data_IF_511270459947
#
_entry.id   IF_511270459947
#
_cell.length_a   1.000
_cell.length_b   1.000
_cell.length_c   1.000
_cell.angle_alpha   90.00
_cell.angle_beta   90.00
_cell.angle_gamma   90.00
#
_symmetry.space_group_name_H-M   'P 1'
#
loop_
_entity.id
_entity.type
_entity.pdbx_description
1 polymer ?
#
# COMPACT_ATOMS: atom_id res chain seq x y z
N UNK A 1 -35.68 15.54 -27.19
CA UNK A 1 -36.95 14.42 -26.92
C UNK A 1 -38.16 14.69 -27.67
N UNK A 2 -37.93 14.92 -29.40
CA UNK A 2 -39.38 15.44 -30.38
C UNK A 2 -39.33 14.21 -31.75
N UNK A 3 -38.23 13.38 -32.16
CA UNK A 3 -38.51 12.36 -32.97
C UNK A 3 -39.37 10.78 -32.52
N UNK A 4 -40.07 10.48 -31.26
CA UNK A 4 -40.75 9.81 -31.02
C UNK A 4 -42.62 9.78 -31.72
N UNK A 5 -42.89 10.95 -31.64
CA UNK A 5 -44.02 11.43 -31.86
C UNK A 5 -44.49 11.64 -33.27
N UNK A 6 -43.57 11.53 -34.12
CA UNK A 6 -43.78 11.91 -35.84
C UNK A 6 -43.95 10.41 -36.33
N UNK A 7 -44.29 9.12 -36.00
CA UNK A 7 -44.44 8.38 -36.37
C UNK A 7 -43.26 7.34 -37.18
N UNK A 8 -41.72 7.92 -36.85
CA UNK A 8 -41.10 7.41 -38.13
C UNK A 8 -40.36 6.21 -37.17
N UNK A 9 -40.25 5.38 -38.18
CA UNK A 9 -39.85 3.73 -37.47
C UNK A 9 -38.34 4.43 -37.04
N UNK A 10 -37.68 3.49 -35.74
CA UNK A 10 -36.53 3.78 -35.74
C UNK A 10 -35.20 3.63 -36.71
N UNK A 11 -35.61 2.71 -37.68
CA UNK A 11 -35.20 1.99 -38.41
C UNK A 11 -34.53 3.11 -39.88
N UNK A 12 -35.56 3.95 -39.77
CA UNK A 12 -35.18 5.09 -40.79
C UNK A 12 -34.05 6.24 -40.57
N UNK A 13 -33.95 5.99 -39.14
CA UNK A 13 -32.50 6.70 -39.16
C UNK A 13 -31.26 6.53 -39.81
N UNK A 14 -31.00 5.32 -40.34
CA UNK A 14 -30.48 4.27 -40.57
C UNK A 14 -30.38 4.59 -41.70
N UNK A 15 -31.22 4.73 -43.02
CA UNK A 15 -31.54 5.50 -44.63
C UNK A 15 -31.18 6.94 -44.22
N UNK A 16 -30.74 7.79 -43.87
CA UNK A 16 -30.14 9.35 -43.30
C UNK A 16 -28.74 9.06 -43.53
N UNK A 17 -28.30 8.47 -43.09
CA UNK A 17 -27.11 8.06 -43.06
C UNK A 17 -26.30 8.19 -44.62
N UNK A 18 -26.44 9.26 -45.38
CA UNK A 18 -25.68 9.48 -46.94
C UNK A 18 -23.74 9.58 -46.91
N UNK A 19 -23.34 8.55 -46.10
CA UNK A 19 -21.72 8.85 -46.35
C UNK A 19 -21.29 9.03 -47.56
N UNK A 20 -22.13 8.81 -48.64
CA UNK A 20 -21.73 9.49 -49.95
C UNK A 20 -21.24 10.94 -49.91
N UNK A 21 -21.98 11.69 -49.68
CA UNK A 21 -22.10 12.82 -49.32
C UNK A 21 -20.90 13.62 -49.09
N UNK A 22 -20.83 13.05 -48.07
CA UNK A 22 -19.13 13.59 -46.98
C UNK A 22 -18.15 13.07 -47.91
N UNK A 23 -17.93 11.81 -48.70
CA UNK A 23 -16.53 11.25 -49.62
C UNK A 23 -16.72 12.22 -50.35
N UNK A 24 -18.29 12.52 -51.70
CA UNK A 24 -18.28 13.44 -52.47
C UNK A 24 -17.60 15.41 -52.20
N UNK A 25 -17.93 15.57 -51.04
CA UNK A 25 -17.77 16.71 -50.28
C UNK A 25 -16.01 17.06 -50.33
N UNK A 26 -15.57 16.06 -49.69
CA UNK A 26 -14.32 16.14 -49.49
C UNK A 26 -13.26 15.49 -50.79
N UNK A 27 -13.65 14.76 -51.58
CA UNK A 27 -13.18 14.47 -52.85
C UNK A 27 -13.43 15.00 -54.40
N UNK A 28 -14.81 15.42 -54.26
CA UNK A 28 -14.99 16.23 -55.84
C UNK A 28 -14.20 17.96 -56.11
N UNK A 29 -13.69 17.51 -57.08
CA UNK A 29 -13.30 18.90 -57.65
C UNK A 29 -14.10 20.17 -58.14
N UNK A 30 -14.97 19.81 -57.34
CA UNK A 30 -16.08 21.16 -58.40
C UNK A 30 -16.75 21.83 -56.83
N UNK A 31 -16.45 22.18 -55.84
CA UNK A 31 -16.75 22.35 -54.89
C UNK A 31 -15.97 23.96 -54.33
N UNK A 32 -16.85 24.66 -53.68
CA UNK A 32 -16.73 25.99 -53.29
C UNK A 32 -16.02 25.72 -51.74
N UNK A 33 -14.58 26.77 -51.53
CA UNK A 33 -14.30 26.66 -50.51
C UNK A 33 -14.73 26.22 -49.03
N UNK A 34 -15.67 26.64 -48.67
CA UNK A 34 -16.87 26.40 -47.68
C UNK A 34 -17.44 25.28 -47.28
N UNK A 35 -17.64 24.38 -48.23
CA UNK A 35 -17.99 23.39 -48.13
C UNK A 35 -16.84 22.03 -47.92
N UNK A 36 -15.34 22.31 -48.29
CA UNK A 36 -14.18 21.40 -47.48
C UNK A 36 -14.08 21.82 -46.30
N UNK A 37 -14.57 23.37 -45.89
CA UNK A 37 -14.15 23.26 -44.38
C UNK A 37 -15.18 22.57 -43.72
N UNK A 38 -16.53 22.75 -43.75
CA UNK A 38 -17.42 22.00 -43.23
C UNK A 38 -17.31 21.21 -43.29
N UNK A 39 -16.88 20.19 -44.35
CA UNK A 39 -16.68 18.62 -43.86
C UNK A 39 -15.38 18.28 -43.10
N UNK A 40 -14.28 19.01 -43.25
CA UNK A 40 -13.34 19.18 -42.01
C UNK A 40 -13.69 19.17 -40.95
N UNK A 41 -14.53 20.29 -40.66
CA UNK A 41 -14.89 20.46 -39.26
C UNK A 41 -15.89 19.41 -38.73
N UNK A 42 -16.50 18.98 -39.58
CA UNK A 42 -17.56 17.47 -38.87
C UNK A 42 -16.79 16.15 -38.76
N UNK A 43 -15.43 16.32 -39.49
CA UNK A 43 -14.81 14.64 -39.07
C UNK A 43 -14.26 15.06 -37.66
N UNK A 44 -13.10 16.72 -37.39
CA UNK A 44 -12.90 17.50 -36.37
C UNK A 44 -13.89 17.03 -35.02
N UNK A 45 -14.86 17.36 -35.29
CA UNK A 45 -15.99 17.05 -34.15
C UNK A 45 -16.60 15.67 -33.60
N UNK A 46 -16.62 14.66 -34.67
CA UNK A 46 -16.99 13.56 -34.63
C UNK A 46 -15.62 12.55 -34.23
N UNK A 47 -14.14 13.22 -34.41
CA UNK A 47 -13.06 12.56 -33.70
C UNK A 47 -13.06 13.23 -32.60
N UNK A 48 -13.25 14.35 -31.85
CA UNK A 48 -13.03 14.50 -30.45
C UNK A 48 -14.88 14.33 -29.72
N UNK A 49 -15.57 13.58 -30.08
CA UNK A 49 -16.44 13.47 -29.90
C UNK A 49 -16.24 11.44 -29.11
N UNK A 50 -15.40 11.01 -30.60
CA UNK A 50 -15.06 9.69 -29.96
C UNK A 50 -14.09 9.42 -29.34
N UNK A 51 -13.56 10.11 -29.20
CA UNK A 51 -12.13 10.51 -28.04
C UNK A 51 -12.61 10.19 -26.62
N UNK A 52 -13.94 11.36 -26.29
CA UNK A 52 -14.27 11.78 -25.02
C UNK A 52 -14.50 10.76 -24.51
N UNK A 53 -15.60 9.39 -24.46
CA UNK A 53 -15.66 8.02 -23.83
C UNK A 53 -14.68 7.83 -23.45
N UNK A 54 -13.48 7.23 -24.28
CA UNK A 54 -12.60 6.55 -24.15
C UNK A 54 -11.59 7.22 -22.80
N UNK A 55 -11.27 8.70 -23.13
CA UNK A 55 -10.29 9.12 -22.02
C UNK A 55 -11.18 9.06 -20.39
N UNK A 56 -11.85 9.90 -20.71
CA UNK A 56 -13.08 9.39 -19.38
C UNK A 56 -13.10 8.48 -18.42
N UNK A 57 -13.35 7.16 -19.30
CA UNK A 57 -12.81 5.49 -18.59
C UNK A 57 -11.51 5.65 -18.29
N UNK A 58 -10.24 5.97 -19.41
CA UNK A 58 -9.12 5.71 -18.74
C UNK A 58 -8.38 6.54 -17.41
N UNK A 59 -9.72 7.97 -17.24
CA UNK A 59 -9.42 8.81 -16.17
C UNK A 59 -9.52 8.27 -14.76
N UNK A 60 -10.79 7.20 -15.03
CA UNK A 60 -11.68 6.88 -14.22
C UNK A 60 -11.17 5.43 -12.89
N UNK A 61 -10.50 4.96 -14.07
CA UNK A 61 -9.61 3.69 -14.03
C UNK A 61 -8.28 4.28 -13.39
N UNK A 62 -7.55 4.95 -13.49
CA UNK A 62 -6.33 5.23 -12.83
C UNK A 62 -6.37 6.28 -11.77
N UNK A 63 -7.23 6.38 -11.61
CA UNK A 63 -7.80 7.49 -10.52
C UNK A 63 -8.08 6.73 -9.20
N UNK A 64 -8.75 5.09 -9.46
CA UNK A 64 -8.57 4.10 -8.35
C UNK A 64 -7.20 4.12 -7.08
N UNK A 65 -7.44 4.79 -6.05
CA UNK A 65 -6.65 4.61 -5.01
C UNK A 65 -5.97 3.22 -5.01
N UNK A 66 -4.37 3.14 -5.30
CA UNK A 66 -3.85 1.49 -5.11
C UNK A 66 -4.49 1.28 -3.34
N UNK A 67 -5.29 -0.01 -3.51
CA UNK A 67 -5.39 0.31 -2.34
C UNK A 67 -4.62 -1.44 -1.45
N UNK A 68 -4.18 -0.50 -0.36
CA UNK A 68 -2.73 -0.93 -0.57
C UNK A 68 -3.33 -2.13 0.54
N UNK A 69 -3.31 -3.56 0.88
CA UNK A 69 -4.18 -4.55 1.17
C UNK A 69 -3.88 -4.91 2.99
N UNK A 70 -2.31 -4.47 2.70
CA UNK A 70 -1.80 -4.55 4.29
C UNK A 70 -1.74 -3.08 4.89
N UNK A 71 -1.98 -1.78 4.49
CA UNK A 71 -1.89 -0.62 4.90
C UNK A 71 -0.36 -0.65 4.22
N UNK A 72 0.28 1.20 4.54
CA UNK A 72 1.12 1.41 3.79
C UNK A 72 2.21 1.60 4.63
N UNK A 73 3.07 1.03 4.80
CA UNK A 73 4.39 0.67 5.33
C UNK A 73 5.13 2.24 5.96
N UNK A 74 4.71 2.76 6.47
CA UNK A 74 5.25 3.82 7.01
C UNK A 74 5.71 4.37 8.52
N UNK A 75 6.70 5.06 8.81
CA UNK A 75 7.38 5.33 10.22
C UNK A 75 6.12 5.64 10.56
N UNK A 76 5.92 4.76 12.05
CA UNK A 76 5.00 5.56 13.03
C UNK A 76 5.12 6.78 13.61
N UNK A 77 4.12 7.55 13.63
CA UNK A 77 3.73 8.75 13.75
C UNK A 77 3.21 9.03 15.51
N UNK A 78 3.77 9.96 15.97
CA UNK A 78 3.05 9.78 17.49
C UNK A 78 1.58 9.69 18.13
N UNK A 79 0.75 9.98 16.96
CA UNK A 79 -0.32 9.54 17.09
C UNK A 79 -0.67 8.41 16.58
N UNK A 80 -0.02 7.35 15.85
CA UNK A 80 -0.17 6.22 15.67
C UNK A 80 0.58 5.71 16.78
N UNK A 81 1.61 6.07 17.46
CA UNK A 81 1.87 5.22 19.25
C UNK A 81 0.72 5.49 19.93
N UNK A 82 0.12 6.43 20.17
CA UNK A 82 -0.78 7.12 21.38
C UNK A 82 -1.97 6.16 20.52
N UNK A 83 -2.29 5.63 19.61
CA UNK A 83 -3.76 4.62 19.25
C UNK A 83 -3.51 3.52 19.20
N UNK A 84 -1.91 2.88 18.84
CA UNK A 84 -1.77 2.01 19.07
C UNK A 84 -2.34 1.27 20.96
N UNK A 85 -2.73 0.55 20.83
CA UNK A 85 -2.52 -0.33 22.08
C UNK A 85 -1.57 -1.40 22.55
N UNK A 86 -0.59 -1.34 21.47
CA UNK A 86 0.31 -2.31 21.70
C UNK A 86 1.69 -1.72 22.21
N UNK A 87 2.30 -0.13 21.88
CA UNK A 87 3.22 0.18 22.40
C UNK A 87 2.87 1.66 23.16
N UNK A 88 3.46 1.31 24.31
CA UNK A 88 3.72 2.90 24.84
C UNK A 88 5.00 3.09 25.29
N UNK A 89 5.04 4.66 25.60
CA UNK A 89 6.11 5.74 25.88
C UNK A 89 5.80 6.22 27.02
N UNK A 90 7.45 5.93 27.88
CA UNK A 90 7.16 6.84 29.30
C UNK A 90 6.27 5.97 30.63
N UNK A 91 5.63 4.90 30.06
CA UNK A 91 4.92 4.15 31.13
C UNK A 91 5.94 3.50 31.59
N UNK A 92 6.44 3.36 33.34
CA UNK A 92 7.60 3.31 34.14
C UNK A 92 6.87 1.82 34.88
N UNK A 93 5.42 1.22 34.36
CA UNK A 93 4.40 0.07 35.35
C UNK A 93 5.33 -1.03 34.97
N UNK A 94 6.18 -1.33 34.61
CA UNK A 94 7.22 -2.48 34.28
C UNK A 94 6.67 -3.58 33.15
N UNK A 95 5.33 -2.90 32.82
CA UNK A 95 4.74 -4.30 31.59
C UNK A 95 5.56 -3.95 30.05
N UNK A 96 5.50 -5.08 29.42
CA UNK A 96 6.61 -4.93 28.04
C UNK A 96 7.71 -4.90 28.12
N UNK A 97 8.23 -5.53 27.01
CA UNK A 97 9.73 -5.04 26.58
C UNK A 97 10.03 -3.77 25.83
N UNK A 98 10.95 -3.35 26.47
CA UNK A 98 11.74 -2.32 25.53
C UNK A 98 12.45 -2.30 24.32
N UNK A 99 11.98 -1.85 23.64
CA UNK A 99 12.22 -2.17 21.75
C UNK A 99 12.97 -0.86 21.75
N UNK A 100 12.90 0.00 22.42
CA UNK A 100 14.09 1.11 22.09
C UNK A 100 13.90 2.71 23.23
N UNK A 101 14.20 3.79 22.83
CA UNK A 101 13.83 5.26 23.43
C UNK A 101 12.76 6.15 22.35
N UNK A 102 12.27 6.73 22.78
CA UNK A 102 11.06 7.96 21.89
C UNK A 102 11.12 9.30 22.85
N UNK A 103 11.95 10.37 22.07
CA UNK A 103 11.32 11.67 22.99
C UNK A 103 12.31 11.65 24.40
N UNK A 104 13.09 10.73 24.79
CA UNK A 104 13.72 11.05 26.07
C UNK A 104 13.17 10.06 26.94
N UNK A 105 12.11 8.83 26.72
CA UNK A 105 11.25 8.08 27.51
C UNK A 105 12.04 6.92 26.74
N UNK A 106 11.66 5.82 27.91
CA UNK A 106 11.79 4.06 26.89
C UNK A 106 10.16 4.23 26.22
N UNK A 107 10.20 3.10 25.42
CA UNK A 107 9.28 2.93 24.47
C UNK A 107 9.20 1.20 24.55
N UNK A 108 8.32 0.65 24.97
CA UNK A 108 7.89 -0.53 25.65
C UNK A 108 6.68 -0.93 24.30
N UNK A 109 6.47 -2.32 24.40
CA UNK A 109 5.77 -3.28 23.64
C UNK A 109 5.26 -4.01 24.85
N UNK A 110 3.64 -4.12 24.78
CA UNK A 110 3.23 -4.17 25.88
C UNK A 110 2.34 -5.65 25.65
N UNK A 111 1.89 -5.94 24.16
CA UNK A 111 1.13 -6.74 23.92
C UNK A 111 1.53 -8.33 23.71
N UNK A 112 0.79 -9.37 24.19
CA UNK A 112 1.27 -11.12 24.79
C UNK A 112 1.68 -11.25 23.38
N UNK A 113 2.39 -10.76 22.24
CA UNK A 113 2.75 -11.50 20.71
C UNK A 113 4.52 -11.54 21.00
N UNK A 114 4.80 -12.33 19.74
CA UNK A 114 6.20 -12.76 19.86
C UNK A 114 6.83 -11.54 19.00
N UNK A 115 8.28 -11.48 19.86
CA UNK A 115 8.94 -10.37 18.97
C UNK A 115 10.49 -10.86 18.28
N UNK A 116 10.66 -10.32 17.27
CA UNK A 116 11.79 -11.27 16.37
C UNK A 116 12.85 -10.03 16.51
N UNK A 117 14.11 -10.16 16.50
CA UNK A 117 15.36 -8.82 16.42
C UNK A 117 16.13 -9.36 15.52
N UNK A 118 16.19 -8.87 14.11
CA UNK A 118 16.96 -8.86 13.45
C UNK A 118 18.27 -8.09 13.00
N UNK A 119 19.84 -8.45 13.53
CA UNK A 119 20.70 -7.51 12.85
C UNK A 119 21.84 -8.18 12.62
N UNK A 120 23.19 -7.27 11.51
CA UNK A 120 24.19 -7.98 11.36
C UNK A 120 25.25 -8.67 12.60
N UNK A 121 25.97 -9.36 12.34
CA UNK A 121 27.01 -9.99 13.39
C UNK A 121 27.65 -8.94 13.92
N UNK A 122 28.17 -9.07 15.24
CA UNK A 122 28.82 -8.72 16.19
C UNK A 122 28.20 -7.02 16.51
N UNK A 123 26.89 -6.65 16.58
CA UNK A 123 25.94 -5.78 16.43
C UNK A 123 25.61 -5.39 18.05
N UNK A 124 25.93 -6.43 18.52
CA UNK A 124 25.65 -6.61 20.20
C UNK A 124 24.19 -6.57 20.72
N UNK A 125 23.35 -7.29 19.84
CA UNK A 125 22.04 -7.66 19.86
C UNK A 125 21.63 -8.52 21.18
N UNK A 126 22.21 -9.44 21.60
CA UNK A 126 22.22 -10.37 23.03
C UNK A 126 22.55 -9.11 23.99
N UNK A 127 23.24 -8.10 24.06
CA UNK A 127 23.72 -7.64 25.36
C UNK A 127 22.67 -6.40 25.32
N UNK A 128 22.37 -5.93 24.16
CA UNK A 128 21.46 -4.53 23.70
C UNK A 128 20.33 -4.50 24.08
N UNK A 129 19.44 -5.73 23.51
CA UNK A 129 18.20 -5.76 23.74
C UNK A 129 18.33 -6.79 25.08
N UNK A 130 18.67 -7.84 25.29
CA UNK A 130 18.31 -9.46 26.21
C UNK A 130 18.44 -8.53 27.50
N UNK A 131 20.01 -8.10 27.80
CA UNK A 131 20.19 -7.58 29.50
C UNK A 131 19.72 -6.40 29.22
N UNK A 132 19.51 -5.46 28.31
CA UNK A 132 18.34 -4.49 29.25
C UNK A 132 17.00 -4.27 29.72
N UNK A 133 16.67 -5.66 28.68
CA UNK A 133 15.23 -5.95 29.11
C UNK A 133 14.86 -6.70 30.48
N UNK A 134 16.11 -7.40 30.94
CA UNK A 134 15.83 -8.12 31.91
C UNK A 134 16.32 -7.53 33.21
N UNK A 135 17.29 -6.69 33.16
CA UNK A 135 17.19 -5.46 34.44
C UNK A 135 15.71 -4.63 34.36
N UNK A 136 15.26 -4.61 33.91
CA UNK A 136 13.72 -3.82 33.55
C UNK A 136 12.49 -4.75 33.76
N UNK A 137 12.97 -5.56 33.51
CA UNK A 137 11.76 -6.67 33.59
C UNK A 137 11.66 -7.04 35.19
N UNK A 138 10.15 -7.43 35.44
CA UNK A 138 9.64 -7.55 36.78
C UNK A 138 9.16 -9.00 37.03
N UNK A 139 9.39 -9.70 35.86
CA UNK A 139 8.70 -10.98 36.02
C UNK A 139 9.74 -12.32 35.78
N UNK A 140 9.44 -13.07 35.59
CA UNK A 140 10.73 -14.26 35.27
C UNK A 140 10.81 -14.29 33.70
N UNK A 141 11.98 -15.12 33.33
CA UNK A 141 12.39 -14.79 31.98
C UNK A 141 13.36 -16.24 31.76
N UNK A 142 12.74 -17.21 30.80
CA UNK A 142 13.68 -17.87 30.35
C UNK A 142 14.70 -17.80 29.46
N UNK A 143 15.59 -17.63 29.35
CA UNK A 143 16.59 -17.20 28.50
C UNK A 143 17.77 -18.53 27.11
N UNK A 144 18.09 -18.91 26.74
CA UNK A 144 18.67 -19.77 25.52
C UNK A 144 19.48 -19.11 24.97
N UNK A 145 20.75 -18.83 25.60
CA UNK A 145 22.05 -18.82 25.22
C UNK A 145 22.73 -20.02 24.83
N UNK A 146 22.47 -20.20 23.46
CA UNK A 146 23.09 -21.06 22.23
C UNK A 146 24.79 -20.32 22.17
N UNK A 147 25.36 -20.37 22.55
CA UNK A 147 27.02 -19.72 23.00
C UNK A 147 27.83 -21.56 23.27
N UNK A 148 27.82 -21.97 21.75
CA UNK A 148 28.47 -23.04 21.36
C UNK A 148 29.54 -22.61 20.66
N UNK A 149 30.82 -22.62 21.36
CA UNK A 149 31.78 -22.19 20.56
C UNK A 149 31.93 -23.91 19.03
N UNK A 150 32.11 -22.73 18.12
CA UNK A 150 32.80 -23.48 16.82
C UNK A 150 33.92 -24.23 17.18
N UNK A 151 34.05 -25.82 16.93
CA UNK A 151 35.10 -26.39 17.00
C UNK A 151 35.12 -27.02 18.57
N UNK A 152 34.31 -28.20 18.50
CA UNK A 152 34.57 -29.49 19.19
C UNK A 152 33.73 -30.67 18.85
N UNK A 153 34.36 -31.79 18.02
CA UNK A 153 33.80 -32.89 17.83
C UNK A 153 33.76 -33.78 18.86
N UNK A 154 32.73 -33.63 20.08
CA UNK A 154 32.28 -34.86 20.75
C UNK A 154 30.90 -34.85 21.10
N UNK A 155 30.05 -35.97 21.03
CA UNK A 155 29.21 -36.38 21.60
C UNK A 155 29.12 -36.85 23.02
N UNK A 156 28.23 -36.40 23.63
CA UNK A 156 27.52 -36.84 24.85
C UNK A 156 26.60 -35.52 25.40
N UNK A 157 25.07 -36.28 25.99
CA UNK A 157 24.33 -36.33 27.26
C UNK A 157 24.02 -34.86 27.82
N UNK A 158 22.35 -34.50 27.68
CA UNK A 158 21.63 -33.86 28.20
C UNK A 158 22.42 -33.52 29.52
N UNK A 159 22.34 -32.00 30.43
CA UNK A 159 22.35 -31.44 31.07
C UNK A 159 22.33 -30.38 30.92
N UNK A 160 21.39 -29.46 31.41
CA UNK A 160 21.72 -27.78 31.41
C UNK A 160 20.36 -27.09 31.61
N UNK A 161 19.34 -27.45 32.23
CA UNK A 161 18.54 -26.01 32.21
C UNK A 161 18.75 -25.51 33.42
N UNK A 162 19.55 -23.95 32.42
CA UNK A 162 19.98 -23.02 34.03
C UNK A 162 18.29 -22.30 34.34
N UNK A 163 17.66 -22.58 35.12
CA UNK A 163 17.01 -21.63 35.76
C UNK A 163 18.08 -20.64 36.63
N UNK A 164 17.00 -19.03 35.87
CA UNK A 164 17.88 -17.85 36.75
C UNK A 164 16.29 -17.41 37.52
N UNK A 165 16.30 -17.53 38.36
CA UNK A 165 15.19 -16.90 39.50
C UNK A 165 16.22 -15.94 39.68
N UNK A 166 15.68 -14.21 39.15
CA UNK A 166 15.72 -13.35 39.90
C UNK A 166 14.57 -13.18 40.50
N UNK A 167 14.72 -13.21 41.92
CA UNK A 167 13.77 -12.51 42.54
C UNK A 167 14.24 -11.22 43.73
N UNK A 168 13.75 -10.42 43.22
CA UNK A 168 13.62 -9.32 43.46
C UNK A 168 13.24 -9.16 45.44
#
# INVERSE_FOLDING_TARGET
>A
MVYWLNGVPPLKIVSLWQYGKLWEAIFSSTSNTEIRVSAFAALGIGFVASLTLPVLALIKLNGTPKQTLHGDARFATERDIRQSKSVTWGDDNGKGIVIGKYKGKLLRYVQPDFVSLGAGSRSGKGAAVVIANLMLWLGSAIILDLKQGATTHQPLSAKGVGKQDFSV
#
